data_IF_878867593171
#
_entry.id   IF_878867593171
#
_cell.length_a   1.000
_cell.length_b   1.000
_cell.length_c   1.000
_cell.angle_alpha   90.00
_cell.angle_beta   90.00
_cell.angle_gamma   90.00
#
_symmetry.space_group_name_H-M   'P 1'
#
loop_
_entity.id
_entity.type
_entity.pdbx_description
1 polymer ?
#
# COMPACT_ATOMS: atom_id res chain seq x y z
N UNK A 1 26.00 -1.06 -1.04
CA UNK A 1 24.97 -0.24 -0.59
C UNK A 1 24.70 -0.68 0.85
N UNK A 2 25.38 0.91 1.34
CA UNK A 2 25.18 0.35 3.10
C UNK A 2 23.33 0.58 3.44
N UNK A 3 23.50 -0.28 3.96
CA UNK A 3 22.06 -1.08 4.84
C UNK A 3 21.41 0.16 5.61
N UNK A 4 20.80 0.84 5.56
CA UNK A 4 20.23 1.70 6.13
C UNK A 4 19.85 1.59 7.36
N UNK A 5 20.60 1.47 9.05
CA UNK A 5 20.48 0.97 9.62
C UNK A 5 18.83 0.87 10.44
N UNK A 6 17.73 2.09 10.13
CA UNK A 6 16.78 2.38 10.43
C UNK A 6 16.05 2.48 9.28
N UNK A 7 16.32 0.97 8.26
CA UNK A 7 15.47 0.30 7.16
C UNK A 7 14.60 1.55 6.47
N UNK A 8 15.21 2.61 6.56
CA UNK A 8 14.33 3.75 5.86
C UNK A 8 12.81 4.51 6.72
N UNK A 9 12.77 3.97 7.65
CA UNK A 9 11.78 4.84 8.34
C UNK A 9 11.55 5.81 7.99
N UNK A 10 12.18 6.46 8.26
CA UNK A 10 11.94 8.44 7.71
C UNK A 10 11.52 8.45 6.57
N UNK A 11 11.88 7.64 5.88
CA UNK A 11 11.71 7.86 4.25
C UNK A 11 10.08 7.76 3.98
N UNK A 12 10.03 6.49 4.87
CA UNK A 12 8.64 5.60 4.61
C UNK A 12 7.66 6.89 5.33
N UNK A 13 7.59 7.15 6.48
CA UNK A 13 6.93 7.89 7.54
C UNK A 13 6.80 9.28 7.14
N UNK A 14 7.75 10.01 6.07
CA UNK A 14 7.74 11.22 4.91
C UNK A 14 6.41 10.85 4.12
N UNK A 15 6.78 9.43 3.00
CA UNK A 15 5.62 9.17 2.06
C UNK A 15 4.48 8.95 2.81
N UNK A 16 4.07 8.44 4.01
CA UNK A 16 2.89 8.16 4.52
C UNK A 16 2.42 9.86 4.85
N UNK A 17 2.92 10.21 5.23
CA UNK A 17 2.36 11.48 5.68
C UNK A 17 2.25 12.84 4.66
N UNK A 18 2.90 12.75 3.63
CA UNK A 18 2.85 13.23 2.39
C UNK A 18 1.44 13.19 1.58
N UNK A 19 1.65 11.52 1.49
CA UNK A 19 0.06 11.14 1.15
C UNK A 19 -1.10 11.16 1.96
N UNK A 20 -1.02 11.59 3.38
CA UNK A 20 -2.35 11.68 4.02
C UNK A 20 -2.53 13.48 3.72
N UNK A 21 -1.58 13.84 3.22
CA UNK A 21 -1.99 15.38 2.97
C UNK A 21 -2.56 15.47 1.33
N UNK A 22 -2.86 14.76 0.55
CA UNK A 22 -3.03 14.61 -0.77
C UNK A 22 -4.06 14.14 -0.62
N UNK A 23 -4.70 12.99 0.21
CA UNK A 23 -5.96 12.64 0.17
C UNK A 23 -6.61 13.90 1.19
N UNK A 24 -6.32 14.70 2.00
CA UNK A 24 -7.15 15.60 3.09
C UNK A 24 -7.33 16.95 1.80
N UNK A 25 -6.82 16.60 0.91
CA UNK A 25 -7.09 18.04 -0.31
C UNK A 25 -7.77 17.85 -1.19
N UNK A 26 -8.31 16.93 -1.63
CA UNK A 26 -9.51 16.33 -2.28
C UNK A 26 -10.37 15.48 -1.67
N UNK A 27 -11.81 14.89 -1.89
CA UNK A 27 -12.74 14.43 -1.66
C UNK A 27 -12.72 12.97 -1.81
N UNK A 28 -12.27 12.70 -3.00
CA UNK A 28 -12.24 11.46 -4.29
C UNK A 28 -10.86 11.19 -4.62
N UNK A 29 -10.27 10.47 -5.00
CA UNK A 29 -9.51 9.40 -5.89
C UNK A 29 -9.22 10.35 -7.28
N UNK A 30 -10.66 10.11 -7.62
CA UNK A 30 -11.09 10.88 -9.03
C UNK A 30 -10.66 12.37 -8.78
N UNK A 31 -10.92 13.24 -8.04
CA UNK A 31 -10.53 14.44 -8.12
C UNK A 31 -9.18 14.96 -8.11
N UNK A 32 -8.21 14.38 -7.71
CA UNK A 32 -6.62 14.42 -7.15
C UNK A 32 -5.88 14.65 -8.53
N UNK A 33 -4.98 15.67 -8.45
CA UNK A 33 -4.18 15.64 -9.82
C UNK A 33 -3.67 14.62 -10.21
N UNK A 34 -3.13 14.32 -11.51
CA UNK A 34 -2.83 13.21 -12.26
C UNK A 34 -1.74 12.63 -11.40
N UNK A 35 -0.78 13.81 -11.10
CA UNK A 35 0.30 13.18 -10.30
C UNK A 35 0.44 12.93 -9.31
N UNK A 36 -0.28 13.16 -8.03
CA UNK A 36 -0.42 12.77 -6.65
C UNK A 36 -1.10 11.32 -6.86
N UNK A 37 -2.38 11.28 -8.25
CA UNK A 37 -2.65 9.76 -8.57
C UNK A 37 -1.40 8.62 -8.61
N UNK A 38 -0.96 9.22 -9.05
CA UNK A 38 0.71 8.12 -9.60
C UNK A 38 1.15 8.32 -8.22
N UNK A 39 1.95 9.01 -7.46
CA UNK A 39 2.18 9.32 -6.11
C UNK A 39 1.58 8.23 -5.52
N UNK A 40 0.32 8.38 -5.25
CA UNK A 40 -0.42 7.05 -4.14
C UNK A 40 -0.57 5.94 -5.03
N UNK A 41 -0.50 5.72 -6.37
CA UNK A 41 -0.34 4.55 -6.61
C UNK A 41 0.79 3.61 -6.86
N UNK A 42 2.26 4.21 -6.73
CA UNK A 42 3.69 4.20 -6.79
C UNK A 42 4.06 3.69 -8.10
N UNK A 43 3.06 4.67 -9.16
CA UNK A 43 3.50 4.65 -10.48
C UNK A 43 4.56 5.59 -11.16
N UNK A 44 4.71 6.59 -9.95
CA UNK A 44 5.69 7.60 -10.83
C UNK A 44 7.49 7.06 -11.69
N UNK A 45 7.41 8.07 -12.19
CA UNK A 45 8.63 8.26 -13.21
C UNK A 45 9.52 8.88 -11.95
N UNK A 46 10.89 8.61 -12.34
CA UNK A 46 12.44 9.35 -12.57
C UNK A 46 11.67 10.99 -12.46
N UNK A 47 11.27 11.44 -13.12
CA UNK A 47 11.05 12.60 -13.33
C UNK A 47 10.51 13.85 -12.15
N UNK A 48 9.60 13.03 -11.89
CA UNK A 48 8.72 12.73 -10.69
C UNK A 48 9.42 13.25 -9.69
N UNK A 49 10.06 12.16 -9.16
CA UNK A 49 11.00 12.23 -7.92
C UNK A 49 11.50 13.17 -7.70
N UNK A 50 12.55 13.43 -8.82
CA UNK A 50 13.88 14.65 -8.76
C UNK A 50 13.21 15.81 -8.55
N UNK A 51 11.80 16.27 -9.31
CA UNK A 51 11.44 17.27 -8.80
C UNK A 51 11.07 17.65 -7.37
N UNK A 52 10.45 17.11 -6.76
CA UNK A 52 10.06 16.67 -5.51
C UNK A 52 10.28 16.53 -4.48
N UNK A 53 11.75 15.55 -4.57
CA UNK A 53 12.30 14.79 -3.67
C UNK A 53 12.61 14.17 -2.60
N UNK A 54 11.09 13.04 -3.46
CA UNK A 54 10.44 12.04 -2.59
C UNK A 54 10.12 11.01 -2.93
N UNK A 55 11.18 9.67 -2.84
CA UNK A 55 10.95 8.09 -2.95
C UNK A 55 9.48 7.87 -2.98
N UNK A 56 8.64 8.13 -3.37
CA UNK A 56 7.43 7.60 -3.38
C UNK A 56 7.50 5.96 -3.78
N UNK A 57 8.38 5.31 -4.13
CA UNK A 57 8.03 4.12 -3.87
C UNK A 57 8.96 2.71 -2.89
N UNK A 58 8.75 3.70 -1.86
CA UNK A 58 8.80 2.87 -0.98
C UNK A 58 8.16 1.83 -0.26
N UNK A 59 6.63 1.83 -0.65
CA UNK A 59 5.57 0.71 -0.61
C UNK A 59 5.30 0.26 -1.82
N UNK A 60 6.50 -0.20 -2.62
CA UNK A 60 6.39 -1.11 -3.71
C UNK A 60 6.40 0.01 -5.13
N UNK A 61 7.11 -0.53 -6.72
CA UNK A 61 6.80 0.46 -7.66
C UNK A 61 5.80 -0.53 -8.41
N UNK A 62 4.69 0.11 -8.89
CA UNK A 62 3.67 -0.85 -9.11
C UNK A 62 3.48 -0.37 -11.06
N UNK A 63 4.75 -0.25 -11.43
CA UNK A 63 5.13 0.08 -12.97
C UNK A 63 5.05 -0.92 -13.71
N UNK A 64 5.48 -2.34 -13.11
CA UNK A 64 5.14 -3.28 -13.95
C UNK A 64 3.50 -3.83 -14.51
N UNK A 65 2.77 -2.99 -14.04
CA UNK A 65 1.14 -3.52 -14.50
C UNK A 65 0.80 -2.30 -15.53
N UNK A 66 0.42 -2.32 -16.48
CA UNK A 66 0.86 -0.55 -17.51
C UNK A 66 -1.00 -1.23 -17.34
N UNK A 67 -1.61 -1.87 -17.18
CA UNK A 67 -3.26 -1.70 -17.07
C UNK A 67 -3.45 -1.03 -15.87
N UNK A 68 -2.64 -1.21 -14.61
CA UNK A 68 -3.26 -0.69 -13.49
C UNK A 68 -2.50 1.03 -13.84
N UNK A 69 -1.34 1.48 -14.72
CA UNK A 69 -0.84 2.49 -14.17
C UNK A 69 -1.63 3.43 -15.73
N UNK A 70 -2.12 3.14 -16.23
CA UNK A 70 -3.08 3.41 -17.52
C UNK A 70 -4.75 4.01 -16.82
N UNK A 71 -5.24 2.75 -16.16
CA UNK A 71 -6.01 3.46 -14.77
C UNK A 71 -6.07 4.69 -14.10
N UNK A 72 -5.42 4.36 -13.35
CA UNK A 72 -4.61 5.55 -12.54
C UNK A 72 -4.86 6.37 -12.94
N UNK A 73 -3.86 7.13 -14.18
CA UNK A 73 -4.21 7.83 -15.17
C UNK A 73 -5.05 8.46 -15.95
N UNK A 74 -5.94 7.83 -16.11
CA UNK A 74 -7.01 8.18 -17.46
C UNK A 74 -8.07 7.65 -17.25
N UNK A 75 -8.58 6.90 -16.08
CA UNK A 75 -9.54 6.49 -15.70
C UNK A 75 -10.05 6.19 -14.08
N UNK A 76 -9.58 7.08 -13.24
CA UNK A 76 -9.62 7.25 -12.23
C UNK A 76 -10.73 7.09 -11.40
N UNK A 77 -11.79 7.02 -12.07
CA UNK A 77 -13.37 6.88 -11.27
C UNK A 77 -13.14 5.61 -10.99
N UNK A 78 -12.92 4.73 -11.54
CA UNK A 78 -12.87 3.18 -11.23
C UNK A 78 -11.79 2.88 -9.97
N UNK A 79 -10.85 3.58 -9.66
CA UNK A 79 -10.39 3.45 -8.37
C UNK A 79 -10.50 3.82 -6.98
N UNK A 80 -11.45 5.42 -7.82
CA UNK A 80 -12.08 5.95 -6.67
C UNK A 80 -13.14 5.43 -6.08
N UNK A 81 -14.35 4.71 -6.77
CA UNK A 81 -15.31 4.17 -6.37
C UNK A 81 -14.91 2.91 -5.05
N UNK A 82 -13.35 2.53 -5.50
CA UNK A 82 -13.10 1.19 -4.97
C UNK A 82 -12.65 1.78 -3.43
N UNK A 83 -11.41 2.44 -3.16
CA UNK A 83 -11.47 3.83 -2.35
C UNK A 83 -12.65 4.08 -1.61
N UNK A 84 -13.62 4.73 -1.88
CA UNK A 84 -14.86 5.45 -1.42
C UNK A 84 -15.51 4.23 -0.29
N UNK A 85 -15.18 2.65 -0.49
CA UNK A 85 -16.04 1.84 0.21
C UNK A 85 -14.89 1.54 1.47
N UNK A 86 -14.17 2.33 1.80
CA UNK A 86 -13.05 2.28 2.56
C UNK A 86 -12.71 3.29 3.90
N UNK A 87 -13.71 3.78 5.21
CA UNK A 87 -13.82 4.82 5.53
C UNK A 87 -12.16 5.42 5.83
N UNK A 88 -12.29 7.03 5.27
CA UNK A 88 -11.22 7.50 5.66
C UNK A 88 -10.97 7.81 7.39
N UNK A 89 -11.27 7.95 8.00
CA UNK A 89 -11.17 7.33 9.78
C UNK A 89 -12.60 6.27 10.33
N UNK A 90 -12.00 6.07 11.59
CA UNK A 90 -12.28 5.16 12.40
C UNK A 90 -12.39 3.87 11.50
N UNK A 91 -12.69 2.94 12.26
CA UNK A 91 -13.43 1.36 12.06
C UNK A 91 -13.24 1.09 10.37
N UNK A 92 -12.34 -0.08 10.41
CA UNK A 92 -12.52 -0.31 9.02
C UNK A 92 -13.13 -1.90 9.17
N UNK A 93 -14.06 -2.11 8.43
CA UNK A 93 -15.03 -3.97 8.34
C UNK A 93 -14.66 -4.38 7.30
N UNK A 94 -14.80 -5.75 7.15
CA UNK A 94 -14.83 -7.09 6.29
C UNK A 94 -15.18 -6.72 5.29
N UNK A 95 -16.66 -6.18 5.56
CA UNK A 95 -18.24 -6.32 4.42
C UNK A 95 -17.29 -4.64 3.45
N UNK A 96 -16.52 -3.39 4.36
CA UNK A 96 -15.67 -2.66 3.85
C UNK A 96 -15.02 -2.93 2.78
N UNK A 97 -13.88 -4.11 3.32
CA UNK A 97 -13.14 -5.18 2.56
C UNK A 97 -13.25 -5.56 0.97
N UNK A 98 -14.78 -5.96 1.50
CA UNK A 98 -15.03 -7.10 0.75
C UNK A 98 -15.63 -6.69 -0.69
N UNK A 99 -16.11 -5.13 -0.05
CA UNK A 99 -16.72 -3.91 -1.42
C UNK A 99 -15.78 -3.47 -1.96
N UNK A 100 -14.83 -2.82 -1.84
CA UNK A 100 -13.47 -2.41 -2.20
C UNK A 100 -13.09 -3.87 -2.84
N UNK A 101 -12.55 -4.86 -2.63
CA UNK A 101 -12.13 -5.92 -3.91
C UNK A 101 -12.85 -6.14 -4.31
N UNK A 102 -14.02 -6.32 -4.73
CA UNK A 102 -15.40 -6.46 -5.91
C UNK A 102 -15.15 -5.40 -7.05
N UNK A 103 -15.24 -3.57 -6.24
CA UNK A 103 -15.33 -2.62 -7.19
C UNK A 103 -13.69 -2.86 -7.62
N UNK A 104 -12.67 -3.06 -6.75
CA UNK A 104 -11.20 -3.35 -7.48
C UNK A 104 -11.06 -4.07 -8.45
N UNK A 105 -11.83 -5.00 -8.08
CA UNK A 105 -11.37 -6.15 -9.36
C UNK A 105 -12.38 -5.87 -10.97
N UNK A 106 -13.52 -5.06 -10.68
CA UNK A 106 -14.23 -4.88 -11.74
C UNK A 106 -13.70 -3.71 -12.58
N UNK A 107 -12.84 -2.82 -11.96
CA UNK A 107 -11.99 -1.42 -12.82
C UNK A 107 -10.97 -2.02 -13.75
N UNK A 108 -10.59 -3.26 -13.36
CA UNK A 108 -9.53 -3.86 -14.73
C UNK A 108 -10.36 -4.73 -15.61
N UNK A 109 -11.81 -4.79 -15.57
CA UNK A 109 -12.99 -4.77 -17.06
C UNK A 109 -12.35 -4.78 -18.10
N UNK A 110 -12.07 -5.56 -19.11
CA UNK A 110 -11.97 -4.55 -20.75
C UNK A 110 -10.68 -4.41 -20.61
N UNK A 111 -9.29 -4.68 -19.63
CA UNK A 111 -8.26 -4.61 -19.99
C UNK A 111 -6.79 -5.16 -20.22
N UNK A 112 -5.98 -5.39 -21.01
CA UNK A 112 -5.43 -6.44 -20.62
C UNK A 112 -4.35 -7.38 -19.86
N UNK A 113 -4.52 -6.79 -18.38
CA UNK A 113 -3.74 -7.40 -17.79
C UNK A 113 -4.79 -6.92 -16.22
N UNK A 114 -5.07 -7.86 -15.26
CA UNK A 114 -5.79 -7.67 -14.21
C UNK A 114 -4.85 -6.80 -12.83
N UNK A 115 -5.32 -6.09 -11.65
CA UNK A 115 -4.71 -6.14 -10.87
C UNK A 115 -4.81 -7.00 -10.10
N UNK A 116 -3.50 -7.05 -8.77
CA UNK A 116 -3.81 -8.16 -7.94
C UNK A 116 -3.34 -7.81 -6.80
N UNK A 117 -2.71 -8.38 -5.71
CA UNK A 117 -2.39 -8.60 -4.48
C UNK A 117 -2.07 -6.94 -4.19
N UNK A 118 -0.39 -6.86 -4.69
CA UNK A 118 0.43 -5.78 -4.85
C UNK A 118 -0.38 -4.31 -4.99
N UNK A 119 -0.84 -4.27 -6.61
CA UNK A 119 -1.53 -3.31 -6.42
C UNK A 119 -3.10 -3.11 -5.68
N UNK A 120 -3.38 -3.88 -5.10
CA UNK A 120 -4.79 -3.63 -5.12
C UNK A 120 -4.09 -3.04 -2.90
N UNK A 121 -3.54 -4.07 -2.20
CA UNK A 121 -2.39 -3.43 -1.31
C UNK A 121 -1.91 -2.51 -1.06
N UNK A 122 -1.54 -1.43 -2.23
CA UNK A 122 -0.89 -0.17 -2.61
C UNK A 122 -2.14 0.89 -2.08
N UNK A 123 -2.98 0.43 -2.59
CA UNK A 123 -4.26 1.48 -2.79
C UNK A 123 -4.96 2.07 -1.29
N UNK A 124 -5.12 0.74 -0.80
CA UNK A 124 -5.84 0.36 0.70
C UNK A 124 -4.20 0.83 1.62
N UNK A 125 -2.76 0.29 1.62
CA UNK A 125 -2.43 1.35 2.60
C UNK A 125 -1.53 3.07 2.59
N UNK A 126 -2.10 3.03 1.44
CA UNK A 126 -1.48 5.12 0.94
C UNK A 126 -3.24 5.20 1.49
N UNK A 127 -4.39 4.80 1.58
CA UNK A 127 -5.42 5.26 2.03
C UNK A 127 -5.56 5.19 4.03
N UNK A 128 -5.76 4.20 4.34
CA UNK A 128 -5.42 3.61 5.97
C UNK A 128 -4.11 3.14 5.84
N UNK A 129 -2.89 4.00 6.05
CA UNK A 129 -1.45 3.39 6.23
C UNK A 129 -1.62 2.48 8.20
N UNK A 130 -2.76 3.01 9.00
CA UNK A 130 -2.93 2.80 10.02
C UNK A 130 -3.97 1.00 9.91
N UNK A 131 -4.02 0.56 9.11
CA UNK A 131 -5.16 -0.41 9.13
C UNK A 131 -3.95 -1.32 7.68
N UNK A 132 -3.77 -1.19 6.92
CA UNK A 132 -3.56 -2.08 5.77
C UNK A 132 -2.25 -1.82 5.26
N UNK A 133 -1.82 -3.11 5.53
CA UNK A 133 -0.10 -3.42 4.90
C UNK A 133 0.22 -3.47 3.42
N UNK A 134 0.91 -2.64 2.56
CA UNK A 134 1.55 -2.96 1.21
C UNK A 134 1.90 -4.26 1.22
N UNK A 135 1.59 -5.19 0.44
CA UNK A 135 1.83 -6.16 0.24
C UNK A 135 3.03 -6.42 -1.21
N UNK A 136 4.01 -6.56 -1.92
CA UNK A 136 4.84 -6.70 -2.60
C UNK A 136 5.70 -8.15 -2.78
N UNK A 137 6.31 -8.25 -4.27
CA UNK A 137 7.23 -8.80 -4.04
C UNK A 137 8.24 -9.34 -2.56
N UNK A 138 9.03 -8.12 -2.29
CA UNK A 138 10.29 -8.32 -0.81
C UNK A 138 9.82 -8.77 0.41
N UNK A 139 8.91 -7.75 0.25
CA UNK A 139 8.18 -8.19 1.78
C UNK A 139 7.19 -9.21 2.16
N UNK A 140 6.46 -9.80 1.08
CA UNK A 140 5.71 -10.96 1.37
C UNK A 140 5.75 -12.28 2.06
N UNK A 141 7.23 -12.68 1.74
CA UNK A 141 7.56 -13.41 2.35
C UNK A 141 7.86 -13.47 3.81
N UNK A 142 8.31 -12.25 4.61
CA UNK A 142 8.32 -12.32 5.81
C UNK A 142 7.41 -11.33 6.45
N UNK A 143 6.05 -11.02 5.62
CA UNK A 143 4.42 -10.79 6.38
C UNK A 143 3.69 -12.13 6.20
N UNK A 144 4.12 -12.97 5.43
CA UNK A 144 3.51 -14.44 5.70
C UNK A 144 3.82 -15.18 6.56
N UNK A 145 4.95 -14.95 6.90
CA UNK A 145 5.84 -15.89 8.30
C UNK A 145 4.98 -15.46 9.37
N UNK A 146 5.35 -13.98 9.63
CA UNK A 146 4.88 -13.84 11.12
C UNK A 146 3.30 -13.81 11.28
N UNK A 147 2.54 -14.07 10.18
CA UNK A 147 1.09 -14.40 10.22
C UNK A 147 0.72 -15.92 10.32
N UNK A 148 2.12 -16.90 9.79
CA UNK A 148 1.82 -18.38 9.86
C UNK A 148 1.00 -18.49 8.42
N UNK A 149 1.20 -17.84 7.08
CA UNK A 149 0.34 -17.89 6.12
C UNK A 149 1.73 -18.44 5.09
N UNK A 150 1.54 -19.64 4.27
CA UNK A 150 2.02 -20.06 2.92
C UNK A 150 1.95 -18.52 1.94
N UNK A 151 3.52 -18.00 1.81
CA UNK A 151 3.50 -16.96 0.76
C UNK A 151 2.68 -17.27 -0.67
N UNK A 152 2.91 -18.20 -1.79
CA UNK A 152 2.43 -18.35 -2.75
C UNK A 152 1.00 -18.49 -3.00
N UNK A 153 -0.02 -19.06 -1.86
CA UNK A 153 -1.24 -18.73 -1.46
C UNK A 153 -1.79 -17.58 -1.29
N UNK A 154 -1.18 -16.82 -0.93
CA UNK A 154 -2.02 -14.98 -0.26
C UNK A 154 -2.32 -14.64 -1.61
N UNK A 155 -3.47 -14.23 -1.89
CA UNK A 155 -3.88 -13.42 -2.77
C UNK A 155 -4.40 -12.05 -2.27
N UNK A 156 -5.29 -10.92 -2.93
CA UNK A 156 -6.14 -10.00 -3.10
C UNK A 156 -7.79 -10.50 -1.88
N UNK A 157 -8.10 -11.70 -2.22
CA UNK A 157 -9.57 -12.55 -2.04
C UNK A 157 -9.46 -12.68 -0.43
N UNK A 158 -8.11 -13.02 0.16
CA UNK A 158 -8.03 -13.93 1.21
C UNK A 158 -6.99 -13.36 2.18
N UNK A 159 -6.62 -12.02 1.76
CA UNK A 159 -5.57 -11.05 2.47
C UNK A 159 -6.37 -10.75 3.60
N UNK A 160 -7.57 -10.17 4.06
CA UNK A 160 -8.15 -9.71 5.30
C UNK A 160 -7.83 -10.91 6.22
N UNK A 161 -7.95 -12.16 5.92
CA UNK A 161 -8.57 -12.96 6.76
C UNK A 161 -6.63 -14.09 7.08
N UNK A 162 -5.83 -13.93 6.26
CA UNK A 162 -4.43 -13.95 6.76
C UNK A 162 -4.01 -12.61 6.86
N UNK A 163 -4.03 -11.45 6.63
CA UNK A 163 -2.73 -10.82 7.23
C UNK A 163 -3.57 -9.58 8.13
N UNK A 164 -5.01 -9.09 7.46
CA UNK A 164 -5.60 -8.23 8.48
C UNK A 164 -6.17 -9.13 9.96
N UNK A 165 -7.15 -9.43 9.55
CA UNK A 165 -7.39 -10.11 10.86
C UNK A 165 -6.07 -10.62 12.08
N UNK A 166 -5.26 -11.94 11.35
CA UNK A 166 -4.29 -11.97 12.27
C UNK A 166 -3.27 -10.73 13.29
N UNK A 167 -3.10 -9.73 12.12
CA UNK A 167 -2.29 -8.97 12.59
C UNK A 167 -3.15 -7.86 13.53
N UNK A 168 -4.33 -7.77 13.56
CA UNK A 168 -5.44 -6.65 14.41
C UNK A 168 -5.62 -7.76 15.62
N UNK A 169 -5.01 -8.67 16.00
CA UNK A 169 -5.01 -9.57 17.18
C UNK A 169 -3.47 -9.75 17.99
N UNK A 170 -2.89 -8.90 17.20
CA UNK A 170 -1.39 -8.51 17.95
C UNK A 170 -1.38 -7.58 19.14
N UNK A 171 -0.10 -7.70 20.14
CA UNK A 171 -0.58 -6.64 20.73
C UNK A 171 0.22 -5.23 20.46
N UNK A 172 0.77 -5.10 19.52
CA UNK A 172 1.28 -3.96 19.17
C UNK A 172 0.01 -3.01 18.55
N UNK A 173 -0.47 -3.28 17.78
CA UNK A 173 -1.84 -3.26 16.86
C UNK A 173 -2.86 -2.72 18.10
N UNK A 174 -3.34 -3.34 19.12
CA UNK A 174 -4.27 -3.27 20.14
C UNK A 174 -3.24 -2.38 21.00
N UNK A 175 -1.93 -1.88 21.11
CA UNK A 175 -1.41 -0.64 21.82
C UNK A 175 -1.97 0.50 21.82
N UNK A 176 -2.54 1.18 22.65
CA UNK A 176 -2.79 2.36 22.79
C UNK A 176 -2.28 3.46 21.99
N UNK A 177 -2.51 4.41 21.27
CA UNK A 177 -1.77 5.65 20.55
C UNK A 177 -1.20 6.11 21.57
N UNK A 178 0.06 6.25 21.36
CA UNK A 178 1.08 6.57 22.28
C UNK A 178 1.23 8.23 22.45
N UNK A 179 1.82 9.05 23.54
CA UNK A 179 1.91 10.35 23.13
C UNK A 179 2.52 11.01 22.93
N UNK A 180 4.12 10.03 23.21
CA UNK A 180 5.12 10.77 22.16
C UNK A 180 5.41 10.79 20.77
N UNK A 181 5.50 11.94 20.21
CA UNK A 181 5.50 12.73 19.07
C UNK A 181 5.81 11.74 18.22
N UNK A 182 7.24 10.94 18.10
CA UNK A 182 7.94 10.31 17.25
C UNK A 182 7.07 8.81 17.00
N UNK A 183 6.51 8.40 18.25
CA UNK A 183 6.27 7.18 18.44
C UNK A 183 4.72 7.08 17.99
N UNK A 184 3.75 8.59 18.08
CA UNK A 184 2.71 8.42 17.40
C UNK A 184 2.56 8.78 15.89
N UNK A 185 3.66 9.09 15.32
CA UNK A 185 4.12 8.90 13.61
C UNK A 185 3.71 8.10 13.42
N UNK A 186 4.56 6.57 13.87
CA UNK A 186 4.63 5.24 13.72
C UNK A 186 3.20 4.62 13.94
N UNK A 187 2.58 4.91 14.71
CA UNK A 187 1.22 4.49 15.36
C UNK A 187 0.22 4.92 14.17
N UNK A 188 0.40 6.04 13.81
CA UNK A 188 -0.54 6.50 13.15
C UNK A 188 -0.59 5.97 11.35
N UNK A 189 0.79 5.03 11.12
CA UNK A 189 0.83 4.77 9.85
C UNK A 189 1.08 2.89 10.14
N UNK A 190 1.14 2.23 11.14
CA UNK A 190 1.32 1.19 12.19
C UNK A 190 1.34 0.19 11.06
N UNK A 191 0.30 -0.51 10.65
CA UNK A 191 0.34 -1.37 9.32
C UNK A 191 0.87 -1.57 8.39
N UNK A 192 1.46 -0.19 7.34
CA UNK A 192 1.96 0.06 6.42
C UNK A 192 3.56 0.22 6.93
N UNK A 193 3.85 0.40 8.04
CA UNK A 193 5.36 0.36 8.56
C UNK A 193 5.66 -1.13 8.58
N UNK A 194 5.00 -2.11 9.06
CA UNK A 194 5.11 -4.12 8.70
C UNK A 194 5.94 -3.85 7.07
N UNK A 195 6.11 -2.89 5.80
CA UNK A 195 7.02 -2.77 5.20
C UNK A 195 8.34 -2.44 5.48
N UNK A 196 8.64 -1.61 6.16
CA UNK A 196 9.89 -1.68 6.48
C UNK A 196 10.53 -2.64 7.62
N UNK A 197 10.01 -3.71 8.34
CA UNK A 197 10.34 -4.44 8.95
C UNK A 197 10.68 -6.36 8.35
N UNK A 198 9.60 -5.76 7.19
CA UNK A 198 9.69 -7.45 6.07
C UNK A 198 10.37 -6.88 4.63
N UNK A 199 10.68 -5.57 4.39
CA UNK A 199 11.59 -5.54 2.88
C UNK A 199 12.68 -6.21 3.14
N UNK A 200 12.68 -7.03 2.31
CA UNK A 200 14.27 -7.33 1.66
C UNK A 200 14.25 -7.13 0.60
N UNK A 201 15.59 -6.55 0.04
CA UNK A 201 16.11 -6.04 -1.53
C UNK A 201 16.13 -7.42 -2.11
N UNK A 202 16.86 -8.70 -1.54
CA UNK A 202 17.67 -9.63 -2.10
C UNK A 202 16.20 -10.65 -2.92
N UNK A 203 15.11 -10.29 -2.28
CA UNK A 203 14.11 -10.53 -2.76
C UNK A 203 13.51 -10.58 -4.14
N UNK A 204 14.30 -9.18 -4.36
CA UNK A 204 14.04 -8.66 -5.43
C UNK A 204 14.70 -8.95 -6.69
N UNK A 205 15.93 -9.66 -6.31
CA UNK A 205 17.41 -9.45 -7.55
C UNK A 205 16.80 -11.48 -7.57
N UNK A 206 16.55 -12.25 -6.55
CA UNK A 206 16.38 -13.70 -6.87
C UNK A 206 15.18 -14.02 -8.35
N UNK A 207 14.26 -12.85 -8.21
CA UNK A 207 13.20 -13.20 -9.41
C UNK A 207 13.92 -12.21 -11.01
N UNK A 208 14.89 -11.82 -10.74
CA UNK A 208 15.65 -11.14 -12.34
C UNK A 208 16.45 -12.17 -12.70
N UNK A 209 16.90 -13.68 -12.13
CA UNK A 209 18.08 -14.21 -12.48
C UNK A 209 17.25 -15.42 -12.94
N UNK A 210 16.01 -16.03 -12.81
CA UNK A 210 15.18 -16.88 -12.55
C UNK A 210 14.65 -17.38 -14.26
N UNK A 211 14.93 -16.06 -14.98
CA UNK A 211 13.92 -16.07 -15.89
C UNK A 211 14.78 -15.95 -17.51
#
# INVERSE_FOLDING_TARGET
MKVDPTHGIEGRLHVLERIAKIFRGADTFEALHMDDRKRIAGTTGKKLERSDGVTWRWFGAMRRNSSFATLVNNRPARFSQALECIPFAGPVTLEDYERYVKKFKAAFVNTPKSGGLATGTRLLAMKRPDQFVCVDGPNRKGICADFGQAPTTLSLANYWQRVIEPMRQTSWWLHPRPLDTIERRIWDCRAAMLDAIHYDPKEKSNKRGAG
#
